data_IF_688485556240
#
_entry.id   IF_688485556240
#
_cell.length_a   1.000
_cell.length_b   1.000
_cell.length_c   1.000
_cell.angle_alpha   90.00
_cell.angle_beta   90.00
_cell.angle_gamma   90.00
#
_symmetry.space_group_name_H-M   'P 1'
#
loop_
_entity.id
_entity.type
_entity.pdbx_description
1 polymer ?
#
# COMPACT_ATOMS: atom_id res chain seq x y z
N UNK A 1 2.32 -24.82 -6.59
CA UNK A 1 1.66 -23.87 -6.76
C UNK A 1 2.10 -22.53 -6.38
N UNK A 2 2.50 -21.62 -6.40
CA UNK A 2 3.08 -20.58 -5.46
C UNK A 2 1.77 -19.65 -5.35
N UNK A 3 1.29 -19.90 -4.09
CA UNK A 3 0.69 -18.68 -3.16
C UNK A 3 1.79 -17.63 -3.90
N UNK A 4 0.26 -17.25 -4.39
CA UNK A 4 0.51 -15.55 -4.83
C UNK A 4 -0.21 -14.81 -3.74
N UNK A 5 0.90 -14.07 -2.68
CA UNK A 5 1.16 -13.73 -1.48
C UNK A 5 0.20 -11.80 -1.97
N UNK A 6 -1.29 -11.91 -1.40
CA UNK A 6 -2.00 -10.65 -1.72
C UNK A 6 -1.37 -9.53 -1.35
N UNK A 7 -0.59 -9.04 -2.63
CA UNK A 7 0.14 -8.06 -2.13
C UNK A 7 0.00 -6.59 -1.27
N UNK A 8 0.37 -5.96 -0.45
CA UNK A 8 0.09 -5.08 0.51
C UNK A 8 -1.05 -4.60 -0.59
N UNK A 9 -0.87 -3.77 -1.33
CA UNK A 9 -1.33 -2.83 -2.21
C UNK A 9 -3.22 -3.72 -2.65
N UNK A 10 -3.39 -4.62 -2.66
CA UNK A 10 -4.26 -5.54 -3.19
C UNK A 10 -5.01 -5.90 -1.76
N UNK A 11 -4.30 -5.70 -0.50
CA UNK A 11 -5.05 -6.28 0.64
C UNK A 11 -5.56 -5.02 1.29
N UNK A 12 -5.11 -3.87 0.86
CA UNK A 12 -5.38 -2.64 1.21
C UNK A 12 -6.49 -1.97 0.08
N UNK A 13 -6.82 -2.34 -1.33
CA UNK A 13 -7.91 -1.86 -2.26
C UNK A 13 -9.10 -2.18 -1.64
N UNK A 14 -8.84 -3.98 -0.98
CA UNK A 14 -10.07 -4.59 -0.55
C UNK A 14 -10.43 -3.95 0.82
N UNK A 15 -9.67 -3.54 1.83
CA UNK A 15 -9.87 -2.57 3.14
C UNK A 15 -10.91 -1.42 2.68
N UNK A 16 -10.57 -0.76 1.59
CA UNK A 16 -10.97 0.06 0.91
C UNK A 16 -12.44 0.01 0.17
N UNK A 17 -12.53 -1.05 -0.16
CA UNK A 17 -13.55 -1.26 -1.25
C UNK A 17 -14.62 -1.87 -0.29
N UNK A 18 -14.64 -2.51 1.34
CA UNK A 18 -15.20 -3.50 2.62
C UNK A 18 -15.60 -2.04 3.33
N UNK A 19 -15.18 -0.51 2.85
CA UNK A 19 -14.95 0.59 4.29
C UNK A 19 -14.44 -0.36 5.47
N UNK A 20 -13.07 -0.51 5.68
CA UNK A 20 -12.41 -0.65 6.35
C UNK A 20 -11.06 0.12 6.18
N UNK A 21 -11.04 0.79 5.54
CA UNK A 21 -10.12 2.26 5.07
C UNK A 21 -9.38 2.56 6.44
N UNK A 22 -9.98 2.40 7.71
CA UNK A 22 -9.22 2.60 8.71
C UNK A 22 -8.31 2.09 9.19
N UNK A 23 -8.18 0.78 9.08
CA UNK A 23 -6.82 -0.45 9.68
C UNK A 23 -5.80 -0.43 8.33
N UNK A 24 -6.78 0.45 6.89
CA UNK A 24 -5.26 0.20 6.12
C UNK A 24 -3.99 1.11 6.14
N UNK A 25 -3.89 2.26 6.89
CA UNK A 25 -2.35 2.57 7.74
C UNK A 25 -2.03 1.77 8.35
N UNK A 26 -2.91 1.06 9.60
CA UNK A 26 -1.66 -0.02 10.26
C UNK A 26 -1.29 -1.16 9.68
N UNK A 27 -2.42 -1.45 8.47
CA UNK A 27 -1.66 -2.72 7.90
C UNK A 27 -0.36 -2.13 6.95
N UNK A 28 -0.03 -1.29 6.28
CA UNK A 28 1.37 -0.20 6.03
C UNK A 28 2.33 -0.54 6.76
N UNK A 29 1.92 0.08 8.18
CA UNK A 29 2.83 0.50 9.14
C UNK A 29 3.44 -1.21 9.80
N UNK A 30 2.77 -1.76 9.72
CA UNK A 30 3.31 -3.70 10.08
C UNK A 30 4.06 -3.82 9.05
N UNK A 31 3.63 -3.68 7.35
CA UNK A 31 4.18 -4.10 5.91
C UNK A 31 5.72 -3.53 6.16
N UNK A 32 6.23 -2.27 7.06
CA UNK A 32 7.13 -1.15 6.82
C UNK A 32 8.02 -1.92 8.17
N UNK A 33 7.13 -2.64 9.21
CA UNK A 33 8.70 -3.36 10.21
C UNK A 33 8.24 -4.31 9.74
N UNK A 34 8.04 -5.57 9.10
CA UNK A 34 8.03 -6.69 8.25
C UNK A 34 9.12 -5.95 7.85
N UNK A 35 9.82 -5.04 6.67
CA UNK A 35 11.12 -4.94 6.27
C UNK A 35 11.88 -3.69 6.96
N UNK A 36 12.29 -4.20 8.07
CA UNK A 36 12.75 -3.41 9.19
C UNK A 36 13.09 -2.10 8.75
N UNK A 37 12.02 -1.30 8.52
CA UNK A 37 11.27 0.12 8.33
C UNK A 37 10.58 0.55 9.81
N UNK A 38 11.00 1.57 10.09
CA UNK A 38 10.12 2.30 11.56
C UNK A 38 8.98 3.30 10.77
N UNK A 39 7.63 2.92 10.58
CA UNK A 39 6.57 3.57 10.29
C UNK A 39 6.33 4.77 10.53
N UNK A 40 6.58 5.50 12.54
CA UNK A 40 7.43 6.40 12.51
C UNK A 40 8.08 7.29 11.56
N UNK A 41 9.04 7.17 11.08
CA UNK A 41 9.30 7.69 9.72
C UNK A 41 9.19 7.96 8.43
N UNK A 42 7.62 7.69 8.39
CA UNK A 42 6.96 8.09 7.03
C UNK A 42 5.63 8.34 7.20
N UNK A 43 5.22 9.23 6.09
CA UNK A 43 4.12 9.78 6.33
C UNK A 43 3.31 9.54 5.14
N UNK A 44 2.09 8.11 5.91
CA UNK A 44 1.19 7.41 4.74
C UNK A 44 0.01 7.84 4.24
N UNK A 45 -0.13 8.13 3.06
CA UNK A 45 -1.05 8.49 1.79
C UNK A 45 -1.68 7.65 1.07
N UNK A 46 -2.92 7.84 0.98
CA UNK A 46 -3.92 6.61 0.04
C UNK A 46 -4.76 7.54 -1.06
N UNK A 47 -4.00 7.28 -2.20
CA UNK A 47 -4.98 7.70 -3.30
C UNK A 47 -5.90 6.70 -4.28
N UNK A 48 -6.67 6.52 -3.90
CA UNK A 48 -8.31 6.19 -4.31
C UNK A 48 -8.18 6.73 -5.87
N UNK A 49 -7.82 5.81 -7.13
CA UNK A 49 -8.66 5.98 -8.20
C UNK A 49 -9.31 5.18 -8.79
N UNK A 50 -10.13 5.14 -9.38
CA UNK A 50 -11.11 4.56 -10.11
C UNK A 50 -10.47 3.41 -10.60
N UNK A 51 -10.42 1.83 -11.14
CA UNK A 51 -9.69 1.09 -11.85
C UNK A 51 -10.36 1.08 -12.82
N UNK A 52 -9.27 0.96 -14.15
CA UNK A 52 -9.30 0.91 -15.05
C UNK A 52 -10.42 -0.37 -15.68
N UNK A 53 -11.47 -0.14 -17.22
CA UNK A 53 -12.43 -1.02 -16.99
C UNK A 53 -11.64 -2.53 -17.54
N UNK A 54 -12.00 -3.82 -17.07
CA UNK A 54 -10.94 -4.66 -17.15
C UNK A 54 -10.54 -5.22 -15.80
N UNK A 55 -10.35 -4.44 -14.75
CA UNK A 55 -10.14 -4.77 -13.56
C UNK A 55 -10.65 -5.75 -12.39
N UNK A 56 -10.00 -6.41 -11.37
CA UNK A 56 -11.21 -7.42 -11.14
C UNK A 56 -11.08 -6.58 -9.53
N UNK A 57 -10.91 -5.48 -9.61
CA UNK A 57 -11.48 -3.99 -8.21
C UNK A 57 -12.46 -3.40 -9.10
N UNK A 58 -13.51 -2.50 -8.24
CA UNK A 58 -13.77 -1.08 -8.76
C UNK A 58 -12.91 -0.09 -8.52
N UNK A 59 -12.12 0.17 -7.78
CA UNK A 59 -11.14 0.90 -7.34
C UNK A 59 -9.71 0.42 -7.32
N UNK A 60 -8.33 1.06 -7.40
CA UNK A 60 -7.38 1.00 -6.97
C UNK A 60 -6.72 2.06 -5.76
N UNK A 61 -6.50 1.60 -5.18
CA UNK A 61 -5.67 2.68 -4.20
C UNK A 61 -4.09 2.33 -4.57
N UNK A 62 -3.46 3.62 -4.99
CA UNK A 62 -2.45 3.61 -4.56
C UNK A 62 -1.26 4.29 -3.18
N UNK A 63 -0.67 3.77 -2.75
CA UNK A 63 -0.11 4.38 -1.22
C UNK A 63 0.98 4.99 -1.78
N UNK A 64 1.39 6.21 -1.34
CA UNK A 64 3.04 6.95 -1.18
C UNK A 64 2.97 7.35 0.08
N UNK A 65 4.32 6.96 0.11
CA UNK A 65 4.89 6.96 1.38
C UNK A 65 6.05 8.39 1.23
N UNK A 66 5.92 8.81 1.98
CA UNK A 66 6.92 10.18 1.99
C UNK A 66 7.63 10.46 3.46
N UNK A 67 9.17 10.28 3.40
CA UNK A 67 9.56 10.35 5.02
C UNK A 67 9.37 11.84 5.23
N UNK A 68 9.35 11.82 6.83
CA UNK A 68 9.35 12.55 7.87
C UNK A 68 10.56 13.71 7.75
N UNK A 69 12.00 13.51 7.39
CA UNK A 69 13.13 14.19 7.19
C UNK A 69 13.48 14.66 5.73
N UNK A 70 12.38 14.62 5.49
CA UNK A 70 12.17 15.33 3.64
C UNK A 70 13.56 14.24 3.04
N UNK A 71 13.67 12.96 3.13
CA UNK A 71 15.03 12.53 2.44
C UNK A 71 13.51 11.72 1.30
N UNK A 72 14.46 11.52 0.20
CA UNK A 72 13.39 10.48 -0.57
C UNK A 72 13.44 8.84 -0.05
N UNK A 73 12.24 8.38 -0.33
CA UNK A 73 11.94 7.40 0.18
C UNK A 73 12.32 6.19 -0.68
N UNK A 74 12.84 5.29 -0.09
CA UNK A 74 13.88 3.92 -1.34
C UNK A 74 12.91 3.58 -2.32
N UNK A 75 13.16 3.50 -3.82
CA UNK A 75 12.14 3.31 -5.02
C UNK A 75 12.25 2.22 -5.04
N UNK A 76 12.72 0.65 -4.28
CA UNK A 76 11.94 -0.91 -4.19
C UNK A 76 10.90 -0.27 -3.54
N UNK A 77 11.17 0.45 -2.10
CA UNK A 77 9.70 0.47 -1.37
C UNK A 77 9.25 0.76 -1.88
N UNK A 78 8.51 1.92 -2.59
CA UNK A 78 7.08 2.29 -3.57
C UNK A 78 7.00 1.00 -4.70
N UNK A 79 8.25 0.33 -5.19
CA UNK A 79 7.78 -0.34 -5.94
C UNK A 79 7.16 -1.28 -5.42
N UNK A 80 7.62 -1.87 -4.41
CA UNK A 80 7.04 -3.07 -3.19
C UNK A 80 5.98 -3.27 -3.00
N UNK A 81 5.88 -1.51 -2.45
CA UNK A 81 4.41 -1.13 -1.51
C UNK A 81 3.11 -1.35 -2.74
N UNK A 82 3.53 -0.37 -4.12
CA UNK A 82 2.30 -0.24 -4.88
C UNK A 82 2.35 -1.65 -6.39
N UNK A 83 2.85 -3.11 -5.71
CA UNK A 83 3.48 -3.85 -6.85
C UNK A 83 1.99 -4.53 -7.01
N UNK A 84 2.00 -4.80 -8.04
CA UNK A 84 0.47 -5.17 -8.93
C UNK A 84 1.41 -6.51 -9.16
N UNK A 85 0.17 -7.48 -8.72
CA UNK A 85 0.60 -9.38 -9.04
C UNK A 85 0.69 -9.49 -10.53
#
# INVERSE_FOLDING_TARGET
>A
MPVNPFTVRMQITRMFEQGQSLFAELKVQDWLKDRNHNPKDYIIRFHQKMAPVGSNSSVIVEIELVRKDGQPVDEWLLQEINRQA
#
